data_IF_976551951172
#
_entry.id   IF_976551951172
#
_cell.length_a   1.000
_cell.length_b   1.000
_cell.length_c   1.000
_cell.angle_alpha   90.00
_cell.angle_beta   90.00
_cell.angle_gamma   90.00
#
_symmetry.space_group_name_H-M   'P 1'
#
loop_
_entity.id
_entity.type
_entity.pdbx_description
1 polymer ?
#
# COMPACT_ATOMS: atom_id res chain seq x y z
N UNK A 1 -9.98 -17.40 -14.37
CA UNK A 1 -10.21 -16.17 -13.63
C UNK A 1 -11.07 -16.93 -12.36
N UNK A 2 -10.24 -15.99 -11.34
CA UNK A 2 -10.80 -16.76 -10.38
C UNK A 2 -12.00 -17.17 -9.64
N UNK A 3 -12.11 -18.30 -8.89
CA UNK A 3 -12.97 -19.01 -8.46
C UNK A 3 -13.22 -19.40 -7.18
N UNK A 4 -14.37 -19.68 -6.45
CA UNK A 4 -14.40 -20.36 -5.43
C UNK A 4 -14.63 -21.97 -5.27
N UNK A 5 -13.67 -22.42 -4.50
CA UNK A 5 -13.53 -23.81 -4.43
C UNK A 5 -14.48 -24.20 -3.39
N UNK A 6 -15.19 -25.56 -3.37
CA UNK A 6 -15.82 -26.07 -2.65
C UNK A 6 -15.71 -26.32 -0.59
N UNK A 7 -14.90 -25.32 -0.62
CA UNK A 7 -14.00 -25.17 0.72
C UNK A 7 -14.89 -24.14 0.93
N UNK A 8 -14.94 -22.86 0.03
CA UNK A 8 -15.10 -21.47 0.47
C UNK A 8 -13.92 -20.37 0.11
N UNK A 9 -12.93 -21.24 -0.24
CA UNK A 9 -11.52 -20.98 -0.44
C UNK A 9 -11.08 -20.38 -1.65
N UNK A 10 -10.45 -18.74 -2.16
CA UNK A 10 -10.56 -17.92 -3.41
C UNK A 10 -9.31 -19.10 -4.26
N UNK A 11 -9.30 -19.63 -5.09
CA UNK A 11 -8.11 -20.04 -6.43
C UNK A 11 -8.24 -19.39 -7.41
N UNK A 12 -7.13 -19.27 -7.47
CA UNK A 12 -6.78 -18.27 -9.01
C UNK A 12 -7.06 -19.40 -10.24
N UNK A 13 -7.58 -19.31 -10.96
CA UNK A 13 -7.79 -20.33 -12.47
C UNK A 13 -6.85 -19.67 -13.53
N UNK A 14 -5.63 -19.51 -13.53
CA UNK A 14 -4.56 -19.38 -14.81
C UNK A 14 -5.08 -19.80 -15.75
N UNK A 15 -6.18 -19.32 -16.61
CA UNK A 15 -6.97 -20.10 -18.11
C UNK A 15 -6.05 -19.23 -19.16
N UNK A 16 -5.10 -18.26 -18.92
CA UNK A 16 -4.52 -17.69 -20.06
C UNK A 16 -5.52 -16.38 -20.58
N UNK A 17 -6.72 -16.10 -19.90
CA UNK A 17 -7.64 -15.38 -20.52
C UNK A 17 -7.07 -13.81 -20.85
N UNK A 18 -5.81 -13.33 -20.05
CA UNK A 18 -5.49 -12.38 -20.85
C UNK A 18 -5.23 -11.34 -19.65
N UNK A 19 -4.38 -10.13 -20.28
CA UNK A 19 -4.47 -9.06 -19.11
C UNK A 19 -4.40 -7.92 -20.20
N UNK A 20 -5.96 -7.09 -19.44
CA UNK A 20 -6.19 -6.06 -20.90
C UNK A 20 -5.37 -5.01 -20.93
N UNK A 21 -4.70 -4.64 -22.24
CA UNK A 21 -4.02 -3.43 -22.05
C UNK A 21 -4.51 -2.53 -22.92
N UNK A 22 -4.59 -1.12 -22.13
CA UNK A 22 -4.80 -0.38 -22.83
C UNK A 22 -4.39 0.84 -23.52
N UNK A 23 -4.75 1.40 -24.59
CA UNK A 23 -3.70 2.30 -24.90
C UNK A 23 -4.66 3.59 -25.39
N UNK A 24 -4.28 4.75 -24.56
CA UNK A 24 -5.17 5.83 -24.37
C UNK A 24 -4.22 7.07 -24.77
N UNK A 25 -4.90 8.41 -25.26
CA UNK A 25 -3.89 9.74 -25.81
C UNK A 25 -4.33 10.63 -24.98
N UNK A 26 -3.47 11.93 -25.01
CA UNK A 26 -3.79 12.81 -24.28
C UNK A 26 -3.48 13.96 -25.09
N UNK A 27 -4.17 15.31 -25.23
CA UNK A 27 -3.37 15.81 -25.98
C UNK A 27 -3.48 17.10 -25.19
N UNK A 28 -1.77 16.85 -24.66
CA UNK A 28 -1.21 17.44 -23.63
C UNK A 28 0.25 17.20 -23.40
N UNK A 29 1.19 18.45 -23.71
CA UNK A 29 2.42 18.30 -23.69
C UNK A 29 3.16 16.78 -22.31
N UNK A 30 3.73 16.74 -22.32
CA UNK A 30 4.45 15.53 -21.32
C UNK A 30 4.93 16.40 -19.89
N UNK A 31 5.65 17.97 -20.26
CA UNK A 31 5.89 17.91 -19.40
C UNK A 31 4.85 19.47 -18.57
N UNK A 32 3.55 19.36 -19.18
CA UNK A 32 2.51 19.96 -17.88
C UNK A 32 2.56 19.06 -16.69
N UNK A 33 3.03 17.68 -17.06
CA UNK A 33 2.97 17.24 -15.79
C UNK A 33 4.13 17.42 -14.71
N UNK A 34 5.38 18.06 -15.27
CA UNK A 34 6.37 18.28 -14.63
C UNK A 34 6.55 19.42 -14.17
N UNK A 35 5.35 20.29 -13.63
CA UNK A 35 4.92 21.75 -13.23
C UNK A 35 5.10 21.52 -12.10
N UNK A 36 5.80 22.49 -10.96
CA UNK A 36 5.24 22.45 -9.43
C UNK A 36 3.35 22.58 -9.06
N UNK A 37 3.25 23.47 -10.07
CA UNK A 37 1.61 23.51 -9.47
C UNK A 37 0.79 22.81 -10.08
N UNK A 38 0.96 21.92 -10.79
CA UNK A 38 0.40 20.45 -11.43
C UNK A 38 -0.02 19.92 -10.61
N UNK A 39 -1.87 19.82 -10.72
CA UNK A 39 -2.87 19.02 -9.66
C UNK A 39 -3.06 17.81 -10.80
N UNK A 40 -1.78 16.48 -10.15
CA UNK A 40 -1.66 15.74 -10.83
C UNK A 40 -3.11 14.66 -10.31
N UNK A 41 -3.88 14.77 -9.12
CA UNK A 41 -4.88 13.98 -8.45
C UNK A 41 -5.68 13.88 -9.91
N UNK A 42 -6.82 15.28 -10.35
CA UNK A 42 -7.73 15.20 -11.07
C UNK A 42 -7.57 13.93 -12.35
N UNK A 43 -6.15 14.01 -12.69
CA UNK A 43 -5.68 13.09 -14.02
C UNK A 43 -5.40 11.92 -13.23
N UNK A 44 -4.95 11.48 -11.91
CA UNK A 44 -4.99 9.83 -12.10
C UNK A 44 -6.24 8.99 -12.48
N UNK A 45 -7.53 9.50 -12.67
CA UNK A 45 -8.41 8.56 -12.91
C UNK A 45 -8.82 8.39 -14.48
N UNK A 46 -7.56 9.41 -15.26
CA UNK A 46 -7.64 9.43 -16.77
C UNK A 46 -6.54 8.36 -16.84
N UNK A 47 -5.28 7.96 -16.02
CA UNK A 47 -4.36 7.52 -16.48
C UNK A 47 -4.23 6.09 -15.87
N UNK A 48 -5.54 5.59 -15.35
CA UNK A 48 -5.33 4.31 -14.97
C UNK A 48 -6.62 3.55 -15.28
N UNK A 49 -6.75 2.25 -15.69
CA UNK A 49 -7.34 1.39 -16.54
C UNK A 49 -9.15 1.96 -16.26
N UNK A 50 -9.65 2.07 -16.96
CA UNK A 50 -11.54 1.91 -16.93
C UNK A 50 -11.37 0.83 -16.30
N UNK A 51 -12.19 0.35 -15.07
CA UNK A 51 -12.99 -0.75 -14.72
C UNK A 51 -11.64 -0.84 -13.36
N UNK A 52 -13.18 -0.79 -12.33
CA UNK A 52 -12.41 -0.91 -10.87
C UNK A 52 -11.92 -2.24 -10.50
N UNK A 53 -10.96 -2.60 -10.95
CA UNK A 53 -10.05 -4.28 -10.59
C UNK A 53 -9.99 -4.38 -9.41
N UNK A 54 -10.59 -3.53 -7.83
CA UNK A 54 -10.50 -3.67 -6.90
C UNK A 54 -12.21 -3.93 -6.37
N UNK A 55 -12.84 -4.02 -7.14
CA UNK A 55 -14.22 -4.35 -7.36
C UNK A 55 -14.21 -5.77 -7.89
N UNK A 56 -13.84 -6.66 -7.29
CA UNK A 56 -14.25 -8.36 -8.00
C UNK A 56 -15.25 -8.16 -7.48
N UNK A 57 -16.62 -8.57 -8.91
CA UNK A 57 -18.13 -8.51 -8.66
C UNK A 57 -18.11 -9.61 -9.28
N UNK A 58 -17.28 -10.48 -10.41
CA UNK A 58 -17.21 -11.37 -11.15
C UNK A 58 -16.29 -12.35 -11.30
N UNK A 59 -16.01 -13.86 -11.46
CA UNK A 59 -14.87 -14.28 -11.81
C UNK A 59 -14.41 -14.14 -13.06
N UNK A 60 -14.95 -13.61 -13.51
CA UNK A 60 -14.43 -13.13 -14.88
C UNK A 60 -14.18 -11.47 -15.05
N UNK A 61 -13.80 -10.62 -13.70
CA UNK A 61 -12.97 -9.70 -13.73
C UNK A 61 -11.22 -9.79 -14.19
N UNK A 62 -11.35 -8.96 -14.70
CA UNK A 62 -9.53 -9.05 -14.71
C UNK A 62 -8.95 -8.53 -13.44
N UNK A 63 -7.84 -9.40 -12.86
CA UNK A 63 -7.11 -9.18 -12.11
C UNK A 63 -6.01 -8.55 -12.30
N UNK A 64 -5.37 -8.09 -13.11
CA UNK A 64 -4.17 -7.43 -13.98
C UNK A 64 -4.92 -6.28 -14.76
N UNK A 65 -4.53 -5.08 -14.85
CA UNK A 65 -5.15 -4.21 -16.03
C UNK A 65 -4.56 -3.34 -15.97
N UNK A 66 -3.74 -2.87 -17.56
CA UNK A 66 -2.41 -2.10 -17.38
C UNK A 66 -2.99 -1.02 -18.79
N UNK A 67 -2.99 0.10 -18.36
CA UNK A 67 -3.12 1.72 -19.65
C UNK A 67 -1.61 2.24 -20.00
N UNK A 68 -1.29 2.55 -21.22
CA UNK A 68 -0.71 3.47 -21.34
C UNK A 68 -0.93 4.60 -22.19
N UNK A 69 -1.32 5.39 -21.23
CA UNK A 69 -1.41 6.82 -21.76
C UNK A 69 -0.13 7.84 -23.02
N UNK A 70 -0.10 7.83 -23.59
CA UNK A 70 0.33 8.76 -24.59
C UNK A 70 0.50 10.13 -24.85
N UNK A 71 1.27 10.64 -24.34
CA UNK A 71 0.90 12.24 -24.63
C UNK A 71 1.53 13.14 -26.11
N UNK A 72 1.30 14.55 -26.52
CA UNK A 72 1.24 14.97 -27.53
C UNK A 72 2.65 14.60 -28.29
N UNK A 73 2.90 14.61 -29.40
CA UNK A 73 3.65 14.05 -30.35
C UNK A 73 4.56 13.38 -29.70
N UNK A 74 3.76 12.10 -28.85
CA UNK A 74 4.98 10.98 -28.42
C UNK A 74 5.90 11.73 -27.43
N UNK A 75 5.82 12.94 -26.73
CA UNK A 75 6.97 13.26 -26.04
C UNK A 75 7.04 12.46 -24.57
N UNK A 76 6.15 11.95 -24.19
CA UNK A 76 6.40 10.96 -23.09
C UNK A 76 4.77 9.98 -23.21
N UNK A 77 4.96 9.35 -21.95
CA UNK A 77 3.81 8.03 -21.15
C UNK A 77 3.48 8.13 -20.06
N UNK A 78 2.39 7.78 -19.22
CA UNK A 78 2.01 7.43 -18.33
C UNK A 78 1.96 5.90 -18.43
N UNK A 79 2.92 5.21 -17.36
CA UNK A 79 2.00 3.41 -17.04
C UNK A 79 0.88 3.60 -15.49
N UNK A 80 -0.49 3.08 -16.25
CA UNK A 80 -1.55 2.77 -15.28
C UNK A 80 -1.36 1.67 -15.06
N UNK A 81 -1.60 0.99 -13.59
CA UNK A 81 -1.78 -0.28 -13.23
C UNK A 81 -3.65 -0.39 -12.39
N UNK A 82 -4.42 -1.36 -12.84
CA UNK A 82 -5.03 -1.70 -12.14
C UNK A 82 -4.71 -3.10 -11.93
N UNK A 83 -4.52 -3.39 -10.02
CA UNK A 83 -4.24 -4.76 -9.85
C UNK A 83 -5.14 -4.71 -9.01
N UNK A 84 -5.47 -6.40 -8.70
CA UNK A 84 -6.18 -7.49 -7.51
C UNK A 84 -5.24 -7.66 -6.41
N UNK A 85 -5.30 -6.77 -4.92
CA UNK A 85 -4.78 -7.20 -4.28
C UNK A 85 -4.85 -8.65 -3.54
N UNK A 86 -5.65 -8.94 -3.95
CA UNK A 86 -6.05 -10.72 -3.64
C UNK A 86 -4.71 -11.63 -3.74
N UNK A 87 -4.31 -11.08 -5.51
CA UNK A 87 -3.35 -11.60 -5.85
C UNK A 87 -1.91 -11.81 -5.33
N UNK A 88 -1.51 -10.21 -5.27
CA UNK A 88 -0.49 -9.76 -4.88
C UNK A 88 -0.05 -8.75 -4.14
N UNK A 89 0.89 -8.58 -3.43
CA UNK A 89 0.86 -7.22 -2.60
C UNK A 89 2.57 -6.41 -3.42
N UNK A 90 2.06 -5.17 -2.94
CA UNK A 90 3.03 -4.08 -3.58
C UNK A 90 4.59 -4.63 -4.36
N UNK A 91 5.18 -5.17 -3.07
CA UNK A 91 6.06 -6.21 -3.56
C UNK A 91 6.23 -7.07 -5.07
N UNK A 92 4.91 -7.48 -5.08
CA UNK A 92 5.28 -8.91 -5.91
C UNK A 92 4.37 -7.96 -7.62
N UNK A 93 3.35 -6.38 -6.78
CA UNK A 93 3.44 -5.66 -8.19
C UNK A 93 4.79 -5.18 -8.94
N UNK A 94 5.52 -4.69 -7.94
CA UNK A 94 6.94 -4.22 -8.45
C UNK A 94 7.90 -5.01 -8.99
N UNK A 95 7.85 -6.76 -8.64
CA UNK A 95 8.96 -7.63 -9.24
C UNK A 95 8.14 -7.91 -11.03
N UNK A 96 6.86 -8.11 -11.18
CA UNK A 96 5.79 -8.09 -12.05
C UNK A 96 6.35 -6.83 -13.21
N UNK A 97 6.29 -5.30 -12.72
CA UNK A 97 6.72 -4.13 -13.59
C UNK A 97 7.95 -4.57 -14.03
N UNK A 98 9.04 -5.06 -12.96
CA UNK A 98 10.85 -4.82 -13.00
C UNK A 98 10.68 -6.22 -14.13
N UNK A 99 9.98 -7.31 -14.22
CA UNK A 99 10.26 -8.26 -14.86
C UNK A 99 9.30 -8.02 -16.61
N UNK A 100 8.49 -6.90 -16.72
CA UNK A 100 7.77 -6.97 -17.42
C UNK A 100 8.43 -5.96 -18.53
N UNK A 101 9.75 -5.04 -17.72
CA UNK A 101 10.35 -4.30 -18.79
C UNK A 101 12.18 -4.58 -18.90
N UNK A 102 12.31 -5.91 -18.07
CA UNK A 102 13.16 -6.88 -18.68
C UNK A 102 12.65 -7.66 -20.03
N UNK A 103 11.44 -8.32 -19.94
CA UNK A 103 11.26 -8.92 -21.08
C UNK A 103 10.82 -7.69 -22.29
N UNK A 104 10.27 -6.48 -22.04
CA UNK A 104 10.07 -5.21 -22.92
C UNK A 104 11.42 -5.06 -23.60
N UNK A 105 12.72 -5.14 -23.57
CA UNK A 105 13.88 -4.92 -23.48
C UNK A 105 14.60 -6.26 -23.96
N UNK A 106 13.59 -7.28 -24.52
CA UNK A 106 14.40 -8.54 -24.91
C UNK A 106 15.53 -9.36 -23.93
N UNK A 107 15.66 -8.50 -22.83
CA UNK A 107 16.46 -9.70 -21.81
C UNK A 107 15.98 -10.51 -21.25
N UNK A 108 16.79 -11.92 -20.63
CA UNK A 108 16.26 -12.69 -19.74
C UNK A 108 15.78 -12.07 -18.54
N UNK A 109 14.88 -12.37 -17.75
CA UNK A 109 14.41 -12.51 -16.26
C UNK A 109 15.23 -12.50 -15.47
N UNK A 110 15.47 -11.52 -14.67
CA UNK A 110 16.92 -11.70 -13.62
C UNK A 110 16.26 -12.37 -12.56
N UNK A 111 14.74 -12.74 -12.16
CA UNK A 111 14.38 -13.32 -11.23
C UNK A 111 13.06 -13.91 -11.67
N UNK A 112 12.88 -15.50 -11.55
CA UNK A 112 11.57 -15.98 -11.92
C UNK A 112 10.36 -15.79 -10.73
N UNK A 113 9.49 -15.50 -11.41
CA UNK A 113 8.48 -15.92 -9.88
C UNK A 113 8.69 -16.72 -9.30
N UNK A 114 8.01 -17.22 -8.11
CA UNK A 114 7.76 -18.38 -7.73
C UNK A 114 6.41 -18.50 -6.49
N UNK A 115 5.46 -19.38 -6.84
CA UNK A 115 3.89 -19.52 -6.95
C UNK A 115 3.82 -20.68 -6.04
N UNK A 116 4.45 -20.72 -4.66
CA UNK A 116 4.18 -21.32 -3.31
C UNK A 116 3.44 -20.65 -2.10
N UNK A 117 1.66 -20.81 -2.55
CA UNK A 117 0.75 -19.54 -1.87
C UNK A 117 0.46 -20.73 -0.75
N UNK A 118 1.04 -22.12 -0.93
CA UNK A 118 0.56 -23.21 0.11
C UNK A 118 1.40 -23.04 1.61
N UNK A 119 2.53 -21.99 1.01
CA UNK A 119 3.74 -22.03 2.29
C UNK A 119 2.91 -20.96 3.39
N UNK A 120 2.12 -20.21 3.05
CA UNK A 120 1.43 -19.79 3.83
C UNK A 120 -0.57 -20.14 4.21
N UNK A 121 -0.53 -21.29 4.12
CA UNK A 121 -1.49 -21.92 4.58
C UNK A 121 -1.57 -21.80 6.30
N UNK A 122 -3.14 -21.54 6.61
CA UNK A 122 -2.99 -21.27 8.11
C UNK A 122 -3.01 -22.51 8.96
N UNK A 123 -2.30 -23.30 8.37
CA UNK A 123 -2.06 -24.90 8.85
C UNK A 123 -0.15 -25.12 9.15
N UNK A 124 0.24 -24.03 8.56
CA UNK A 124 1.99 -24.19 8.55
C UNK A 124 1.93 -22.73 9.14
N UNK A 125 1.72 -21.79 9.60
CA UNK A 125 1.20 -20.95 9.86
C UNK A 125 1.55 -21.05 11.37
N UNK A 126 2.56 -20.73 12.01
CA UNK A 126 2.43 -20.16 13.95
C UNK A 126 2.14 -18.70 13.68
N UNK A 127 1.44 -18.05 14.07
CA UNK A 127 0.87 -16.44 13.71
C UNK A 127 1.20 -15.94 15.72
N UNK A 128 1.74 -15.51 16.47
CA UNK A 128 1.47 -15.56 17.65
C UNK A 128 0.32 -14.79 18.03
N UNK A 129 -0.20 -15.06 18.89
CA UNK A 129 -1.56 -14.35 19.29
C UNK A 129 -1.95 -13.23 18.91
N UNK A 130 -2.85 -12.33 18.69
CA UNK A 130 -3.37 -11.39 18.16
C UNK A 130 -3.02 -9.95 19.44
N UNK A 131 -2.33 -8.93 19.73
CA UNK A 131 -1.74 -8.09 20.09
C UNK A 131 -3.32 -7.37 21.16
N UNK A 132 -4.20 -8.10 20.23
CA UNK A 132 -5.94 -7.44 21.32
C UNK A 132 -6.91 -8.07 20.06
N UNK A 133 -8.00 -8.32 20.73
CA UNK A 133 -9.10 -9.01 19.67
C UNK A 133 -9.41 -7.65 18.76
N UNK A 134 -8.98 -7.82 17.51
CA UNK A 134 -9.47 -6.65 16.64
C UNK A 134 -10.90 -6.21 16.51
N UNK A 135 -11.93 -6.96 17.38
CA UNK A 135 -13.33 -6.54 17.30
C UNK A 135 -14.03 -5.75 17.87
N UNK A 136 -13.43 -4.32 18.76
CA UNK A 136 -14.49 -3.53 18.99
C UNK A 136 -13.45 -2.12 18.66
N UNK A 137 -12.11 -2.21 17.68
CA UNK A 137 -11.71 -0.85 17.65
C UNK A 137 -11.58 -0.51 16.40
N UNK A 138 -12.95 0.36 15.67
CA UNK A 138 -12.94 1.03 14.97
C UNK A 138 -11.79 2.08 14.75
N UNK A 139 -10.43 2.01 13.98
CA UNK A 139 -9.27 2.92 14.05
C UNK A 139 -9.94 3.86 13.61
N UNK A 140 -10.69 4.12 12.86
CA UNK A 140 -11.14 4.98 11.70
C UNK A 140 -12.52 5.86 12.39
N UNK A 141 -13.16 6.86 11.95
CA UNK A 141 -14.51 7.26 11.40
C UNK A 141 -14.78 6.41 10.89
N UNK A 142 -15.73 5.91 11.35
CA UNK A 142 -16.81 4.82 10.66
C UNK A 142 -17.44 5.31 9.72
N UNK A 143 -17.72 4.68 8.39
CA UNK A 143 -18.73 4.79 7.47
C UNK A 143 -19.34 6.01 7.36
N UNK A 144 -20.21 5.51 8.83
CA UNK A 144 -21.40 6.74 9.40
C UNK A 144 -21.06 7.52 10.20
N UNK A 145 -19.96 7.69 10.62
CA UNK A 145 -19.30 9.12 11.14
C UNK A 145 -18.76 10.29 9.59
N UNK A 146 -18.23 9.74 8.63
CA UNK A 146 -17.79 10.07 7.45
C UNK A 146 -19.04 10.50 6.41
N UNK A 147 -20.35 9.80 6.91
CA UNK A 147 -21.35 10.18 5.84
C UNK A 147 -21.83 11.47 6.02
N UNK A 148 -21.54 12.27 4.69
CA UNK A 148 -22.19 13.67 4.41
C UNK A 148 -20.65 14.48 4.52
N UNK A 149 -19.42 13.86 5.21
CA UNK A 149 -18.38 14.78 4.82
C UNK A 149 -17.69 14.91 3.64
N UNK A 150 -17.53 15.95 3.03
CA UNK A 150 -16.55 16.03 1.86
C UNK A 150 -15.03 15.58 1.95
N UNK A 151 -15.06 14.35 1.71
CA UNK A 151 -13.43 13.82 1.53
C UNK A 151 -12.65 14.66 1.02
N UNK A 152 -11.64 15.93 1.28
CA UNK A 152 -10.75 16.29 0.14
C UNK A 152 -9.12 15.54 0.53
N UNK A 153 -8.72 15.07 -0.38
CA UNK A 153 -6.92 14.25 -0.34
C UNK A 153 -6.10 15.55 -0.08
N UNK A 154 -5.18 15.46 0.49
CA UNK A 154 -4.02 16.94 0.19
C UNK A 154 -2.87 16.02 0.44
N UNK A 155 -1.27 16.47 -0.06
CA UNK A 155 -0.27 16.75 -0.33
C UNK A 155 0.42 16.78 0.67
N UNK A 156 1.39 16.33 1.52
CA UNK A 156 2.51 17.03 2.15
C UNK A 156 3.71 16.63 2.09
N UNK A 157 4.57 17.67 1.60
CA UNK A 157 5.74 17.23 1.07
C UNK A 157 7.06 17.28 2.74
N UNK A 158 7.48 16.22 2.60
CA UNK A 158 8.51 16.08 3.63
C UNK A 158 9.48 15.75 3.17
N UNK A 159 10.61 16.89 3.57
CA UNK A 159 11.84 17.65 3.03
C UNK A 159 13.08 15.96 3.89
N UNK A 160 13.87 15.74 3.41
CA UNK A 160 14.77 14.83 4.06
C UNK A 160 15.68 15.56 5.37
N UNK A 161 15.91 16.67 5.29
CA UNK A 161 15.44 17.67 6.46
C UNK A 161 14.77 17.58 7.76
N UNK A 162 13.15 17.09 7.37
CA UNK A 162 12.17 17.52 8.33
C UNK A 162 12.18 15.65 8.66
N UNK A 163 12.55 15.18 7.55
CA UNK A 163 12.50 13.50 8.20
C UNK A 163 13.50 13.23 9.14
N UNK A 164 14.90 13.57 9.02
CA UNK A 164 15.94 13.75 9.64
C UNK A 164 15.71 14.51 11.44
N UNK A 165 15.20 15.42 11.32
CA UNK A 165 14.42 15.69 12.67
C UNK A 165 13.71 15.28 13.03
N UNK A 166 12.88 14.85 12.72
CA UNK A 166 12.05 14.12 13.39
C UNK A 166 12.59 12.96 13.62
N UNK A 167 13.06 11.95 13.01
CA UNK A 167 13.99 10.82 14.09
C UNK A 167 14.90 11.34 14.77
N UNK A 168 15.82 12.16 14.97
CA UNK A 168 16.60 12.84 15.78
C UNK A 168 15.53 12.68 17.00
N UNK A 169 15.02 13.98 16.79
CA UNK A 169 13.81 13.65 18.28
C UNK A 169 13.53 12.57 18.70
N UNK A 170 12.96 11.36 17.59
CA UNK A 170 12.41 10.61 18.78
C UNK A 170 13.10 9.55 19.57
N UNK A 171 14.55 9.65 18.57
CA UNK A 171 15.93 8.35 19.64
C UNK A 171 16.11 9.17 20.64
N UNK A 172 15.86 11.02 20.52
CA UNK A 172 16.64 11.59 21.65
C UNK A 172 15.48 11.78 22.96
N UNK A 173 14.02 11.48 22.65
CA UNK A 173 13.07 11.51 23.58
C UNK A 173 12.96 9.87 24.01
N UNK A 174 13.44 8.91 23.31
CA UNK A 174 13.44 7.38 24.11
C UNK A 174 14.98 7.24 23.47
N UNK A 175 16.18 7.34 24.51
CA UNK A 175 17.01 7.08 24.40
C UNK A 175 17.33 5.47 24.38
N UNK A 176 16.97 4.72 23.60
CA UNK A 176 16.66 3.26 23.70
C UNK A 176 17.71 2.44 24.26
N UNK A 177 17.57 1.74 25.54
CA UNK A 177 18.33 0.68 26.24
C UNK A 177 18.57 -0.20 24.83
N UNK A 178 19.90 -0.37 24.40
CA UNK A 178 20.25 -1.54 23.77
C UNK A 178 19.96 -1.91 22.31
N UNK A 179 19.10 -0.80 22.08
CA UNK A 179 18.44 -0.76 20.53
C UNK A 179 19.16 0.10 19.12
N UNK A 180 18.49 -0.03 18.08
CA UNK A 180 18.99 0.45 17.10
C UNK A 180 18.28 1.55 17.02
N UNK A 181 18.56 2.79 16.37
CA UNK A 181 17.62 4.39 16.06
C UNK A 181 16.43 3.85 15.43
N UNK A 182 15.48 4.71 15.65
CA UNK A 182 13.93 4.65 14.63
C UNK A 182 14.53 4.74 13.39
N UNK A 183 14.07 4.21 12.83
CA UNK A 183 13.84 4.39 11.19
C UNK A 183 12.84 5.28 10.82
N UNK A 184 12.86 6.08 9.29
CA UNK A 184 12.50 7.19 9.74
C UNK A 184 10.98 6.98 9.31
N UNK A 185 10.09 5.68 8.63
CA UNK A 185 9.04 5.05 8.56
C UNK A 185 8.31 5.29 9.94
N UNK A 186 8.59 4.58 10.96
CA UNK A 186 8.43 4.84 12.31
C UNK A 186 8.24 6.30 13.23
N UNK A 187 9.46 7.12 12.45
CA UNK A 187 9.08 8.29 13.15
C UNK A 187 8.40 9.66 12.18
N UNK A 188 8.58 8.98 10.91
CA UNK A 188 7.12 10.23 9.96
C UNK A 188 5.86 9.55 10.02
N UNK A 189 5.35 8.27 10.75
CA UNK A 189 4.38 7.28 10.48
C UNK A 189 3.61 7.93 12.08
N UNK A 190 4.36 8.04 13.50
CA UNK A 190 4.14 8.49 14.36
C UNK A 190 3.42 9.78 14.76
N UNK A 191 4.36 10.71 13.67
CA UNK A 191 4.02 12.40 13.75
C UNK A 191 2.97 12.48 12.81
N UNK A 192 2.66 11.55 11.73
CA UNK A 192 1.32 11.82 11.19
C UNK A 192 0.19 11.45 12.05
N UNK A 193 0.14 10.02 12.72
CA UNK A 193 -0.79 9.70 13.53
C UNK A 193 -0.93 10.61 14.43
N UNK A 194 -0.14 11.18 15.40
CA UNK A 194 -0.61 12.15 16.28
C UNK A 194 -1.44 13.39 15.73
N UNK A 195 -0.59 14.18 14.61
CA UNK A 195 -1.79 15.30 13.90
C UNK A 195 -2.67 15.01 12.97
N UNK A 196 -2.95 13.69 12.96
CA UNK A 196 -4.12 13.36 12.02
C UNK A 196 -5.43 13.00 12.78
N UNK A 197 -4.59 12.13 14.59
CA UNK A 197 -5.63 12.02 15.43
C UNK A 197 -6.17 13.32 16.02
N UNK A 198 -5.37 14.36 16.25
CA UNK A 198 -5.49 15.81 16.93
C UNK A 198 -6.48 16.58 15.97
N UNK A 199 -6.66 15.88 14.86
CA UNK A 199 -7.38 16.79 13.53
C UNK A 199 -9.05 16.25 13.94
N UNK A 200 -9.08 15.10 14.22
CA UNK A 200 -10.60 14.45 14.07
C UNK A 200 -11.58 14.64 15.74
N UNK A 201 -12.37 14.99 15.60
CA UNK A 201 -13.63 15.30 16.48
C UNK A 201 -14.58 14.21 17.49
N UNK A 202 -13.33 13.21 18.08
CA UNK A 202 -13.47 12.15 18.53
C UNK A 202 -13.30 12.43 19.94
N UNK A 203 -13.92 11.58 20.82
CA UNK A 203 -13.84 11.51 22.15
C UNK A 203 -12.50 11.63 22.59
N UNK A 204 -12.01 11.77 23.37
CA UNK A 204 -10.16 11.88 24.28
C UNK A 204 -9.86 10.48 24.88
N UNK A 205 -10.95 9.77 25.22
CA UNK A 205 -10.43 8.25 25.78
C UNK A 205 -10.72 7.13 24.75
N UNK A 206 -11.02 7.34 23.51
CA UNK A 206 -11.43 6.74 22.04
C UNK A 206 -9.80 5.67 22.00
N UNK A 207 -9.73 4.90 21.90
CA UNK A 207 -8.68 4.27 21.57
C UNK A 207 -8.23 4.53 20.15
N UNK A 208 -7.51 5.15 19.57
CA UNK A 208 -6.70 4.84 18.10
C UNK A 208 -5.97 4.02 17.78
N UNK A 209 -5.67 3.46 16.91
CA UNK A 209 -4.92 2.63 16.02
C UNK A 209 -3.93 3.14 14.85
N UNK A 210 -2.82 3.11 14.68
CA UNK A 210 -1.69 2.93 13.81
C UNK A 210 -0.97 1.66 13.14
N UNK A 211 -1.89 1.15 12.24
CA UNK A 211 -1.39 0.39 11.08
C UNK A 211 0.04 0.10 10.44
N UNK A 212 0.66 -0.16 10.70
CA UNK A 212 1.75 -0.45 9.40
C UNK A 212 1.64 -1.94 9.30
N UNK A 213 2.52 -1.82 7.51
CA UNK A 213 2.65 -3.38 6.82
C UNK A 213 4.07 -3.49 6.95
N UNK A 214 4.17 -5.00 7.56
CA UNK A 214 5.70 -5.77 7.55
C UNK A 214 5.67 -6.42 6.46
N UNK A 215 6.49 -6.62 5.35
CA UNK A 215 7.48 -7.41 4.41
C UNK A 215 7.22 -8.88 5.40
N UNK A 216 7.11 -9.92 4.99
CA UNK A 216 7.08 -10.90 5.94
C UNK A 216 7.90 -12.11 5.69
N UNK A 217 8.62 -11.91 3.96
CA UNK A 217 9.06 -12.93 3.00
C UNK A 217 10.40 -13.44 4.09
N UNK A 218 11.18 -12.12 4.44
CA UNK A 218 12.22 -12.69 5.06
C UNK A 218 12.42 -12.74 6.43
N UNK A 219 11.10 -12.81 7.30
CA UNK A 219 10.88 -12.57 8.45
C UNK A 219 9.99 -13.83 8.89
N UNK A 220 10.01 -14.71 7.82
CA UNK A 220 9.27 -16.19 8.69
C UNK A 220 10.48 -17.14 8.47
N UNK A 221 9.87 -18.19 9.26
CA UNK A 221 10.59 -19.64 9.79
C UNK A 221 9.96 -20.78 8.75
N UNK A 222 10.56 -21.41 7.74
CA UNK A 222 11.43 -20.93 6.72
C UNK A 222 11.15 -19.46 6.15
N UNK A 223 12.32 -18.58 5.59
CA UNK A 223 11.91 -17.68 4.85
C UNK A 223 11.18 -17.68 3.87
N UNK A 224 10.61 -17.00 3.18
CA UNK A 224 9.86 -17.10 1.28
C UNK A 224 11.15 -16.97 0.79
N UNK A 225 11.15 -17.51 -0.58
CA UNK A 225 11.93 -17.21 -1.55
C UNK A 225 11.86 -15.45 -1.66
N UNK A 226 12.89 -14.54 -2.02
CA UNK A 226 12.76 -13.17 -2.65
C UNK A 226 11.81 -12.79 -3.64
N UNK A 227 11.98 -14.04 -4.63
CA UNK A 227 11.08 -14.03 -6.00
C UNK A 227 9.85 -14.60 -5.92
N UNK A 228 8.98 -14.65 -4.14
CA UNK A 228 7.96 -14.99 -3.68
C UNK A 228 6.71 -13.85 -4.49
N UNK A 229 5.62 -14.77 -5.10
CA UNK A 229 4.83 -13.67 -6.46
C UNK A 229 3.60 -14.03 -5.53
N UNK A 230 3.16 -13.15 -4.52
CA UNK A 230 2.15 -13.08 -3.58
C UNK A 230 1.72 -12.34 -2.42
N UNK A 231 1.51 -12.35 -1.76
CA UNK A 231 1.02 -11.37 -0.66
C UNK A 231 1.61 -12.00 0.98
N UNK A 232 2.57 -11.24 1.20
CA UNK A 232 3.28 -11.79 2.22
C UNK A 232 3.55 -10.79 3.38
N UNK A 233 2.32 -9.74 3.25
CA UNK A 233 2.48 -8.70 4.55
C UNK A 233 1.49 -9.41 5.90
N UNK A 234 1.73 -8.84 6.81
CA UNK A 234 1.43 -8.64 7.99
C UNK A 234 1.09 -7.21 8.43
N UNK A 235 -0.18 -7.18 8.97
CA UNK A 235 -0.75 -5.83 9.29
C UNK A 235 -0.40 -5.86 10.91
N UNK A 236 -0.02 -4.82 11.71
CA UNK A 236 0.63 -4.35 12.72
C UNK A 236 -0.04 -3.48 13.16
N UNK A 237 -0.07 -3.11 14.42
CA UNK A 237 -1.40 -2.24 15.23
C UNK A 237 -1.04 -1.96 16.69
N UNK A 238 -0.37 -0.38 15.98
CA UNK A 238 -0.08 0.09 17.85
C UNK A 238 -1.16 1.00 17.87
N UNK A 239 -1.86 0.63 19.49
CA UNK A 239 -2.96 0.97 20.24
C UNK A 239 -2.15 2.11 20.93
N UNK A 240 -2.78 3.79 20.82
CA UNK A 240 -3.47 4.67 22.10
C UNK A 240 -4.54 5.10 22.57
N UNK A 241 -5.22 5.79 23.38
CA UNK A 241 -5.76 6.90 23.69
C UNK A 241 -5.53 7.94 22.43
N UNK A 242 -6.46 8.93 22.51
CA UNK A 242 -5.89 10.09 21.84
C UNK A 242 -5.63 11.30 23.03
N UNK A 243 -6.15 11.18 24.20
CA UNK A 243 -5.49 11.91 24.90
C UNK A 243 -3.85 11.45 25.82
N UNK A 244 -3.37 10.49 24.88
CA UNK A 244 -2.10 10.30 24.92
C UNK A 244 -1.16 10.57 24.07
N UNK A 245 -2.14 10.87 22.84
CA UNK A 245 -1.44 11.11 21.09
C UNK A 245 -1.75 12.85 21.31
N UNK A 246 -2.35 13.38 21.81
CA UNK A 246 -2.55 15.04 22.30
C UNK A 246 -1.90 15.13 23.26
N UNK A 247 -0.77 14.40 24.16
CA UNK A 247 0.39 14.98 25.15
C UNK A 247 1.51 15.28 24.16
N UNK A 248 1.70 16.21 24.71
CA UNK A 248 3.17 16.76 23.86
C UNK A 248 3.92 16.16 24.32
N UNK A 249 5.00 15.80 23.23
CA UNK A 249 6.15 15.01 23.27
C UNK A 249 6.90 16.76 23.08
N UNK A 250 7.72 17.27 24.00
CA UNK A 250 8.03 18.45 24.23
C UNK A 250 8.37 19.13 22.66
N UNK A 251 7.38 20.76 22.45
CA UNK A 251 7.92 21.16 21.42
C UNK A 251 9.16 21.67 21.18
N UNK A 252 9.57 21.23 19.63
CA UNK A 252 11.15 21.59 19.44
C UNK A 252 12.09 22.93 19.68
#
# INVERSE_FOLDING_TARGET
>A
MGFEQEDGRLALDCNDAGVPFIEAYIDMPFSTLEKDDFEHRPFFKHFAPHGDVTKWNSPDDPLLSVQVTRFLNDEGFVLGFGNSHIVADGASLWHFMKSWGECARGLPLSMHPVHMREALSPEKLILPPPCREEDNVNPWCSPSELAGCELVQRDFHFTSEMVKKLKDMATTSCPATDHAPFSSLQALGAHMWKHVIAATDTDKSRDCILYLLSNMRSKLEPPLPEAYFGNAILRDGTVARKEELEQESVEP
#
